data_IF_224346925346
#
_entry.id   IF_224346925346
#
_cell.length_a   1.000
_cell.length_b   1.000
_cell.length_c   1.000
_cell.angle_alpha   90.00
_cell.angle_beta   90.00
_cell.angle_gamma   90.00
#
_symmetry.space_group_name_H-M   'P 1'
#
loop_
_entity.id
_entity.type
_entity.pdbx_description
1 polymer ?
#
# COMPACT_ATOMS: atom_id res chain seq x y z
N UNK A 1 -2.28 6.88 -4.07
CA UNK A 1 -2.25 5.72 -4.65
C UNK A 1 -3.89 5.45 -4.29
N UNK A 2 -4.51 4.70 -5.75
CA UNK A 2 -5.33 3.57 -5.61
C UNK A 2 -5.95 3.03 -6.68
N UNK A 3 -5.61 1.71 -7.21
CA UNK A 3 -6.23 0.96 -6.07
C UNK A 3 -4.74 0.55 -5.05
N UNK A 4 -4.90 -0.24 -3.88
CA UNK A 4 -3.50 -0.14 -2.95
C UNK A 4 -3.19 -1.75 -3.55
N UNK A 5 -3.53 -2.80 -4.09
CA UNK A 5 -2.95 -4.10 -4.41
C UNK A 5 -3.98 -4.97 -5.31
N UNK A 6 -4.03 -5.66 -6.23
CA UNK A 6 -4.31 -6.62 -7.00
C UNK A 6 -4.52 -8.20 -6.51
N UNK A 7 -6.29 -8.45 -6.77
CA UNK A 7 -5.58 -9.88 -6.47
C UNK A 7 -7.24 -10.57 -7.33
N UNK A 8 -7.35 -12.07 -7.46
CA UNK A 8 -7.69 -12.81 -8.23
C UNK A 8 -8.86 -12.21 -8.24
N UNK A 9 -9.92 -12.04 -9.02
CA UNK A 9 -11.19 -11.20 -9.54
C UNK A 9 -11.71 -11.80 -10.60
N UNK A 10 -10.99 -12.57 -11.82
CA UNK A 10 -11.82 -13.12 -12.88
C UNK A 10 -11.60 -14.66 -12.86
N UNK A 11 -12.69 -15.03 -13.24
CA UNK A 11 -13.60 -16.20 -13.74
C UNK A 11 -13.60 -17.05 -12.45
N UNK A 12 -13.63 -16.79 -10.98
CA UNK A 12 -13.46 -16.97 -9.87
C UNK A 12 -15.01 -17.73 -9.44
N UNK A 13 -14.54 -19.17 -9.30
CA UNK A 13 -15.61 -20.39 -9.03
C UNK A 13 -15.66 -20.13 -7.37
N UNK A 14 -16.92 -20.04 -6.86
CA UNK A 14 -17.30 -20.13 -5.24
C UNK A 14 -18.85 -20.94 -5.37
N UNK A 15 -18.90 -20.65 -4.14
CA UNK A 15 -20.11 -21.34 -3.97
C UNK A 15 -21.89 -20.49 -4.50
N UNK A 16 -22.94 -20.89 -4.74
CA UNK A 16 -23.86 -20.49 -5.14
C UNK A 16 -25.27 -21.07 -4.62
N UNK A 17 -26.11 -19.91 -4.43
CA UNK A 17 -27.46 -20.53 -3.87
C UNK A 17 -27.91 -21.70 -4.64
N UNK A 18 -28.78 -23.04 -3.97
CA UNK A 18 -29.32 -23.75 -4.88
C UNK A 18 -30.70 -23.11 -5.22
N UNK A 19 -31.13 -23.37 -6.30
CA UNK A 19 -32.54 -23.02 -6.34
C UNK A 19 -33.23 -23.20 -5.35
N UNK A 20 -34.31 -22.61 -5.07
CA UNK A 20 -35.22 -23.14 -3.89
C UNK A 20 -36.58 -23.76 -5.09
N UNK A 21 -36.38 -23.83 -6.17
CA UNK A 21 -38.02 -24.59 -6.72
C UNK A 21 -37.60 -25.54 -7.18
N UNK A 22 -38.42 -26.63 -7.19
CA UNK A 22 -38.58 -28.10 -8.08
C UNK A 22 -38.83 -28.34 -9.03
N UNK A 23 -39.21 -27.07 -9.49
CA UNK A 23 -40.20 -26.71 -11.07
C UNK A 23 -38.89 -26.77 -11.91
N UNK A 24 -38.64 -27.87 -12.54
CA UNK A 24 -37.83 -28.11 -13.80
C UNK A 24 -38.70 -27.98 -15.01
N UNK A 25 -38.54 -26.83 -15.46
CA UNK A 25 -38.70 -26.33 -16.89
C UNK A 25 -37.77 -25.13 -17.06
N UNK A 26 -36.12 -25.53 -17.32
CA UNK A 26 -35.66 -24.97 -18.00
C UNK A 26 -34.05 -25.77 -17.63
N UNK A 27 -33.83 -26.39 -18.98
CA UNK A 27 -32.34 -26.46 -18.93
C UNK A 27 -30.95 -25.65 -18.40
N UNK A 28 -31.11 -24.61 -17.39
CA UNK A 28 -30.10 -24.24 -16.48
C UNK A 28 -29.85 -24.97 -15.47
N UNK A 29 -27.95 -25.45 -15.47
CA UNK A 29 -27.85 -26.13 -14.71
C UNK A 29 -27.61 -26.08 -13.03
N UNK A 30 -28.11 -26.97 -12.15
CA UNK A 30 -28.33 -27.16 -10.67
C UNK A 30 -27.14 -26.93 -9.97
N UNK A 31 -26.40 -25.95 -10.30
CA UNK A 31 -24.72 -25.64 -9.89
C UNK A 31 -25.03 -25.08 -8.28
N UNK A 32 -24.57 -25.42 -7.46
CA UNK A 32 -24.15 -25.30 -6.45
C UNK A 32 -22.84 -23.92 -5.99
N UNK A 33 -22.56 -24.14 -7.26
CA UNK A 33 -21.03 -23.36 -7.80
C UNK A 33 -21.63 -22.11 -9.26
N UNK A 34 -20.78 -21.26 -8.66
CA UNK A 34 -20.99 -20.26 -9.98
C UNK A 34 -19.67 -19.51 -9.99
N UNK A 35 -19.40 -19.53 -11.60
CA UNK A 35 -18.24 -18.58 -11.99
C UNK A 35 -18.68 -17.34 -12.50
N UNK A 36 -18.02 -15.93 -11.64
CA UNK A 36 -18.10 -15.17 -12.05
C UNK A 36 -16.97 -13.95 -11.68
N UNK A 37 -16.70 -12.94 -12.39
CA UNK A 37 -15.71 -11.79 -12.74
C UNK A 37 -16.18 -10.61 -11.89
N UNK A 38 -15.11 -9.55 -11.26
CA UNK A 38 -15.20 -8.38 -10.50
C UNK A 38 -14.14 -8.36 -9.35
N UNK A 39 -14.02 -6.91 -9.01
CA UNK A 39 -13.55 -6.32 -8.23
C UNK A 39 -14.49 -7.13 -6.78
N UNK A 40 -15.34 -7.21 -6.98
CA UNK A 40 -16.47 -7.91 -5.85
C UNK A 40 -15.84 -9.70 -5.24
N UNK A 41 -15.04 -9.90 -6.33
CA UNK A 41 -14.53 -11.44 -6.12
C UNK A 41 -12.69 -11.28 -6.16
N UNK A 42 -12.08 -10.43 -5.92
CA UNK A 42 -11.09 -9.91 -5.44
C UNK A 42 -10.67 -9.72 -4.11
N UNK A 43 -11.75 -8.58 -3.93
CA UNK A 43 -11.99 -8.38 -2.38
C UNK A 43 -12.00 -9.40 -1.03
N UNK A 44 -12.81 -10.79 -1.63
CA UNK A 44 -12.68 -11.40 -0.69
C UNK A 44 -11.54 -12.67 -0.54
N UNK A 45 -10.86 -12.85 -1.34
CA UNK A 45 -9.38 -13.09 -1.05
C UNK A 45 -8.67 -12.36 -0.94
N UNK A 46 -8.73 -10.76 -0.72
CA UNK A 46 -7.92 -10.08 0.18
C UNK A 46 -7.90 -9.52 1.47
N UNK A 47 -9.52 -10.21 1.64
CA UNK A 47 -9.48 -9.99 3.47
C UNK A 47 -9.36 -11.31 3.69
N UNK A 48 -9.43 -12.88 3.29
CA UNK A 48 -9.26 -13.80 4.05
C UNK A 48 -7.52 -14.01 4.24
N UNK A 49 -6.72 -13.32 3.04
CA UNK A 49 -5.23 -13.18 3.23
C UNK A 49 -5.52 -11.87 4.76
N UNK A 50 -6.47 -11.40 4.65
CA UNK A 50 -5.64 -10.45 5.56
C UNK A 50 -6.35 -10.78 6.92
N UNK A 51 -7.24 -11.77 6.94
CA UNK A 51 -7.75 -12.22 8.10
C UNK A 51 -6.62 -13.13 8.35
N UNK A 52 -5.88 -14.10 7.85
CA UNK A 52 -4.66 -14.91 7.91
C UNK A 52 -3.79 -14.02 8.30
N UNK A 53 -3.17 -13.21 8.42
CA UNK A 53 -2.32 -12.11 8.60
C UNK A 53 -2.64 -11.89 10.17
N UNK A 54 -3.72 -11.76 10.55
CA UNK A 54 -4.21 -11.36 12.07
C UNK A 54 -4.17 -12.07 13.09
N UNK A 55 -4.65 -13.45 12.29
CA UNK A 55 -4.90 -14.71 13.04
C UNK A 55 -2.98 -15.05 13.11
N UNK A 56 -1.73 -14.73 12.90
CA UNK A 56 -0.54 -15.44 12.79
C UNK A 56 -0.15 -13.64 13.41
N UNK A 57 -0.70 -12.82 13.60
CA UNK A 57 -0.18 -11.56 14.05
C UNK A 57 -1.15 -10.40 14.75
N UNK A 58 -1.36 -11.47 15.68
CA UNK A 58 -2.58 -10.81 16.74
C UNK A 58 -2.69 -9.34 16.96
N UNK A 59 -1.46 -8.86 17.07
CA UNK A 59 -0.93 -7.49 17.76
C UNK A 59 -0.74 -6.71 16.43
N UNK A 60 -0.98 -7.18 14.93
CA UNK A 60 -0.84 -6.01 14.06
C UNK A 60 -1.65 -5.54 13.92
N UNK A 61 -1.56 -3.88 13.78
CA UNK A 61 -3.10 -3.35 13.47
C UNK A 61 -3.19 -3.18 12.20
N UNK A 62 -4.77 -3.03 11.46
CA UNK A 62 -5.11 -3.09 10.56
C UNK A 62 -3.84 -2.04 9.29
N UNK A 63 -3.56 -1.35 9.85
CA UNK A 63 -2.71 -0.58 9.26
C UNK A 63 -1.04 -1.10 8.86
N UNK A 64 -0.55 -2.33 9.26
CA UNK A 64 0.19 -2.69 9.78
C UNK A 64 0.28 -4.19 8.28
N UNK A 65 -0.96 -4.93 8.81
CA UNK A 65 -1.25 -5.74 7.73
C UNK A 65 -1.70 -5.31 6.65
N UNK A 66 -2.09 -3.84 6.34
CA UNK A 66 -2.25 -3.83 5.14
C UNK A 66 -0.82 -3.48 4.56
N UNK A 67 0.22 -2.66 5.00
CA UNK A 67 1.69 -2.65 4.54
C UNK A 67 2.18 -3.33 4.42
N UNK A 68 2.09 -5.00 5.17
CA UNK A 68 2.43 -6.15 5.12
C UNK A 68 2.37 -6.98 3.55
N UNK A 69 0.42 -6.61 3.44
CA UNK A 69 0.19 -6.78 1.78
C UNK A 69 0.66 -6.54 0.85
N UNK A 70 0.75 -4.73 1.05
CA UNK A 70 1.35 -3.70 -0.14
C UNK A 70 2.82 -4.32 -0.35
N UNK A 71 3.69 -4.24 0.91
CA UNK A 71 5.01 -4.26 0.33
C UNK A 71 5.57 -5.24 0.01
N UNK A 72 4.70 -6.72 -0.22
CA UNK A 72 5.44 -7.79 -0.39
C UNK A 72 5.06 -8.07 -1.48
N UNK A 73 4.22 -7.43 -2.27
CA UNK A 73 3.72 -7.59 -3.72
C UNK A 73 5.00 -8.10 -4.73
N UNK A 74 4.08 -8.66 -6.11
CA UNK A 74 4.62 -8.92 -7.59
C UNK A 74 4.20 -8.00 -8.56
N UNK A 75 4.96 -7.34 -9.36
CA UNK A 75 4.66 -6.59 -10.51
C UNK A 75 4.90 -6.88 -11.45
N UNK A 76 5.11 -8.50 -12.32
CA UNK A 76 5.53 -8.75 -13.39
C UNK A 76 4.30 -9.50 -13.34
N UNK A 77 3.47 -9.51 -14.75
CA UNK A 77 2.78 -10.70 -15.17
C UNK A 77 3.67 -12.14 -15.50
N UNK A 78 3.47 -12.91 -16.14
CA UNK A 78 3.77 -13.96 -16.45
C UNK A 78 4.81 -13.49 -17.79
N UNK A 79 4.69 -12.74 -18.37
CA UNK A 79 5.61 -12.09 -19.74
C UNK A 79 6.58 -10.91 -19.34
N UNK A 80 6.64 -10.53 -17.80
CA UNK A 80 7.47 -9.97 -17.29
C UNK A 80 7.23 -8.23 -17.06
N UNK A 81 5.63 -8.34 -17.74
CA UNK A 81 5.50 -6.90 -18.33
C UNK A 81 4.98 -6.34 -16.75
N UNK A 82 4.84 -4.69 -16.51
CA UNK A 82 4.69 -4.23 -15.46
C UNK A 82 3.04 -2.99 -16.18
N UNK A 83 2.53 -2.86 -15.34
CA UNK A 83 1.10 -2.62 -15.42
C UNK A 83 1.48 -1.05 -14.88
N UNK A 84 0.31 -0.29 -14.99
CA UNK A 84 0.78 1.40 -14.31
C UNK A 84 0.33 0.80 -12.58
N UNK A 85 0.84 1.81 -12.18
CA UNK A 85 0.68 1.53 -10.65
C UNK A 85 -0.87 2.08 -10.10
N UNK A 86 -1.55 2.99 -11.12
CA UNK A 86 -3.12 3.06 -10.95
C UNK A 86 -4.23 1.96 -11.29
N UNK A 87 -3.68 0.92 -12.06
CA UNK A 87 -4.31 0.02 -12.45
C UNK A 87 -3.82 -1.23 -11.17
N UNK A 88 -2.92 -1.81 -10.96
CA UNK A 88 -2.40 -2.25 -9.78
C UNK A 88 -1.78 -2.02 -9.10
N UNK A 89 -2.07 -0.78 -8.44
CA UNK A 89 -1.33 -0.26 -6.99
C UNK A 89 0.24 -0.74 -6.63
N UNK A 90 0.15 -1.65 -5.97
CA UNK A 90 1.39 -1.81 -5.14
C UNK A 90 1.39 -3.27 -6.25
N UNK A 91 0.84 -3.98 -6.57
CA UNK A 91 0.79 -4.91 -7.28
C UNK A 91 -0.12 -5.88 -6.78
N UNK A 92 0.56 -7.65 -7.38
CA UNK A 92 -0.23 -8.75 -7.44
C UNK A 92 0.20 -9.15 -5.85
N UNK A 93 -1.08 -9.78 -5.06
CA UNK A 93 -0.77 -9.73 -3.53
C UNK A 93 0.04 -11.29 -3.77
N UNK A 94 0.84 -11.41 -2.65
CA UNK A 94 1.82 -12.33 -2.10
C UNK A 94 1.45 -13.01 -0.99
N UNK A 95 0.95 -13.49 -0.51
CA UNK A 95 0.09 -13.91 0.97
C UNK A 95 1.59 -14.63 1.83
N UNK A 96 2.40 -15.66 1.36
CA UNK A 96 3.54 -15.87 1.52
C UNK A 96 4.87 -14.86 2.03
N UNK A 97 4.52 -13.81 1.58
CA UNK A 97 6.05 -13.07 1.48
C UNK A 97 5.28 -11.98 2.46
N UNK A 98 3.83 -11.79 2.65
CA UNK A 98 2.88 -11.10 3.67
C UNK A 98 3.11 -11.31 5.16
N UNK A 99 2.89 -12.96 5.16
CA UNK A 99 3.59 -13.65 6.75
C UNK A 99 4.71 -12.61 7.69
N UNK A 100 5.49 -12.69 6.51
CA UNK A 100 6.94 -12.07 7.34
C UNK A 100 7.86 -10.96 6.44
N UNK A 101 7.02 -9.80 6.32
CA UNK A 101 7.45 -8.59 5.30
C UNK A 101 8.91 -7.98 5.80
N UNK A 102 9.10 -8.95 6.73
CA UNK A 102 10.41 -7.77 7.56
C UNK A 102 10.19 -6.24 8.17
N UNK A 103 9.76 -5.17 7.34
CA UNK A 103 9.09 -4.36 7.82
C UNK A 103 8.04 -4.10 7.39
N UNK A 104 7.42 -3.21 8.35
CA UNK A 104 6.03 -2.74 7.97
C UNK A 104 5.83 -0.76 8.41
N UNK A 105 4.68 -0.37 7.54
CA UNK A 105 4.32 1.10 7.82
C UNK A 105 3.04 1.10 8.49
N UNK A 106 3.51 1.42 9.94
CA UNK A 106 2.14 1.20 10.65
C UNK A 106 1.68 2.63 10.94
N UNK A 107 0.35 3.16 10.78
CA UNK A 107 -0.52 4.38 10.92
C UNK A 107 -1.77 3.97 11.92
N UNK A 108 -1.50 4.71 13.07
CA UNK A 108 -2.98 4.76 14.53
C UNK A 108 -3.45 5.21 14.21
N UNK A 109 -5.22 5.06 14.50
CA UNK A 109 -6.49 5.89 14.19
C UNK A 109 -5.88 7.77 13.79
N UNK A 110 -5.08 7.72 15.34
CA UNK A 110 -5.17 9.29 15.86
C UNK A 110 -3.95 9.71 14.67
N UNK A 111 -3.18 9.36 13.63
CA UNK A 111 -2.22 9.79 12.70
C UNK A 111 -3.38 10.24 11.33
N UNK A 112 -4.32 9.55 11.41
CA UNK A 112 -5.26 10.19 10.49
C UNK A 112 -5.72 11.27 10.60
N UNK A 113 -5.96 11.77 12.26
CA UNK A 113 -6.18 13.54 12.26
C UNK A 113 -5.32 14.46 11.39
N UNK A 114 -4.44 14.36 11.94
CA UNK A 114 -3.38 15.17 10.84
C UNK A 114 -3.53 15.96 9.26
N UNK A 115 -3.55 14.22 9.10
CA UNK A 115 -3.85 14.09 7.48
C UNK A 115 -5.41 14.69 6.90
N UNK A 116 -6.57 13.66 7.75
CA UNK A 116 -7.97 14.46 6.89
C UNK A 116 -7.91 16.56 7.32
N UNK A 117 -7.37 16.73 8.44
CA UNK A 117 -7.41 17.93 8.82
C UNK A 117 -6.55 18.97 7.83
N UNK A 118 -5.51 18.46 6.59
CA UNK A 118 -4.57 18.84 5.92
C UNK A 118 -5.16 18.52 4.59
N UNK A 119 -5.81 17.80 4.47
CA UNK A 119 -7.13 17.77 2.99
C UNK A 119 -8.27 18.76 3.11
N UNK A 120 -7.94 19.59 4.23
CA UNK A 120 -8.87 20.72 3.97
C UNK A 120 -10.37 20.45 4.45
N UNK A 121 -10.49 18.80 5.60
CA UNK A 121 -11.70 18.74 6.15
C UNK A 121 -11.93 19.45 7.46
N UNK A 122 -13.37 19.79 7.49
CA UNK A 122 -13.62 20.95 9.20
C UNK A 122 -13.77 20.02 9.92
N UNK A 123 -13.87 20.73 11.27
CA UNK A 123 -13.68 19.84 12.20
C UNK A 123 -14.72 19.23 12.72
N UNK A 124 -15.81 19.69 12.49
CA UNK A 124 -17.41 18.65 12.28
C UNK A 124 -17.04 17.42 11.39
N UNK A 125 -16.80 17.49 10.37
CA UNK A 125 -16.40 16.48 9.66
C UNK A 125 -15.44 15.09 9.97
N UNK A 126 -14.12 15.68 10.56
CA UNK A 126 -12.95 15.29 10.94
C UNK A 126 -13.90 14.38 12.53
N UNK A 127 -14.40 15.04 12.89
CA UNK A 127 -15.17 14.80 14.12
C UNK A 127 -15.91 13.21 13.72
N UNK A 128 -16.98 13.62 13.26
CA UNK A 128 -17.75 12.38 12.42
C UNK A 128 -17.11 11.24 11.58
N UNK A 129 -16.03 11.55 11.21
CA UNK A 129 -15.21 10.30 10.72
C UNK A 129 -14.35 9.96 11.81
N UNK A 130 -13.81 10.40 12.99
CA UNK A 130 -12.98 9.73 13.73
C UNK A 130 -13.46 9.28 15.11
N UNK A 131 -14.93 10.08 15.32
CA UNK A 131 -15.62 9.64 16.47
C UNK A 131 -15.39 10.13 17.32
N UNK A 132 -14.39 11.17 17.35
CA UNK A 132 -14.34 11.99 18.55
C UNK A 132 -13.91 13.42 18.15
N UNK A 133 -14.00 14.01 19.30
CA UNK A 133 -13.62 15.69 19.41
C UNK A 133 -12.85 15.73 18.86
N UNK A 134 -12.30 16.79 17.19
CA UNK A 134 -11.36 17.63 16.71
C UNK A 134 -11.17 18.57 16.46
N UNK A 135 -10.16 19.37 17.27
CA UNK A 135 -9.55 20.97 16.40
C UNK A 135 -8.82 20.66 15.48
N UNK A 136 -9.22 21.19 14.27
CA UNK A 136 -7.77 21.21 13.20
C UNK A 136 -6.90 22.77 13.73
N UNK A 137 -5.86 22.18 14.44
CA UNK A 137 -4.94 23.69 14.36
C UNK A 137 -3.90 23.53 12.85
N UNK A 138 -3.53 24.78 12.63
CA UNK A 138 -2.70 24.97 11.32
C UNK A 138 -1.31 23.93 12.07
N UNK A 139 -0.77 23.92 13.08
CA UNK A 139 0.44 23.07 13.22
C UNK A 139 0.08 22.24 13.52
N UNK A 140 -1.23 21.41 13.38
CA UNK A 140 -1.01 19.68 13.15
C UNK A 140 -1.65 19.15 11.85
N UNK A 141 -1.18 20.04 10.92
CA UNK A 141 -1.92 19.11 9.50
C UNK A 141 -0.87 18.76 8.78
N UNK A 142 -0.64 17.29 8.08
CA UNK A 142 0.21 17.18 7.16
C UNK A 142 -0.11 17.22 5.93
N UNK A 143 0.55 17.42 4.91
CA UNK A 143 0.02 16.92 3.54
C UNK A 143 -0.21 15.69 3.31
N UNK A 144 -0.43 15.65 2.04
CA UNK A 144 -0.88 14.16 1.71
C UNK A 144 0.17 13.10 1.55
N UNK A 145 0.58 13.38 0.76
CA UNK A 145 2.25 12.66 0.74
C UNK A 145 2.76 12.38 1.95
N UNK A 146 2.84 13.12 2.90
CA UNK A 146 3.33 12.74 4.03
C UNK A 146 2.82 11.81 5.41
N UNK A 147 1.46 11.50 4.93
CA UNK A 147 0.83 9.95 6.02
C UNK A 147 2.30 9.31 5.52
N UNK A 148 2.08 8.08 7.16
CA UNK A 148 2.82 7.60 7.02
C UNK A 148 2.40 5.74 6.00
N UNK A 149 2.32 6.18 5.01
CA UNK A 149 1.55 4.94 4.13
C UNK A 149 3.13 4.59 3.13
N UNK A 150 2.64 3.01 2.74
CA UNK A 150 3.75 2.63 2.11
C UNK A 150 3.62 2.45 0.50
N UNK A 151 3.42 3.93 0.20
CA UNK A 151 3.86 4.07 -1.04
C UNK A 151 3.38 5.97 -0.97
N UNK A 152 4.18 6.20 -2.55
CA UNK A 152 4.00 7.69 -2.86
C UNK A 152 2.87 8.07 -3.82
N UNK A 153 2.44 9.37 -4.19
CA UNK A 153 1.92 9.95 -4.84
C UNK A 153 2.27 11.38 -4.50
N UNK A 154 2.70 12.17 -5.09
CA UNK A 154 2.96 13.31 -5.51
C UNK A 154 3.13 14.69 -6.78
N UNK A 155 2.43 15.64 -6.61
CA UNK A 155 2.92 16.42 -7.73
C UNK A 155 4.37 17.38 -7.52
N UNK A 156 5.06 17.27 -8.70
CA UNK A 156 6.05 17.67 -8.53
C UNK A 156 6.38 18.77 -9.27
N UNK A 157 6.36 20.08 -9.02
CA UNK A 157 6.95 21.07 -9.60
C UNK A 157 9.14 21.48 -9.51
N UNK A 158 9.11 22.60 -9.63
CA UNK A 158 10.42 23.00 -9.92
C UNK A 158 11.51 22.74 -8.64
N UNK A 159 11.04 22.73 -7.41
CA UNK A 159 11.47 22.89 -5.94
C UNK A 159 11.93 21.32 -5.58
N UNK A 160 12.44 20.80 -4.92
CA UNK A 160 12.38 18.86 -4.38
C UNK A 160 11.64 18.71 -3.24
N UNK A 161 10.93 18.04 -3.39
CA UNK A 161 9.81 18.01 -1.64
C UNK A 161 10.41 16.51 -0.87
N UNK A 162 10.36 16.78 -0.43
CA UNK A 162 10.99 15.70 1.12
C UNK A 162 10.13 15.01 1.84
N UNK A 163 9.31 14.01 2.19
CA UNK A 163 8.57 13.65 2.90
C UNK A 163 9.43 11.89 3.72
N UNK A 164 8.57 12.49 5.07
CA UNK A 164 9.39 11.25 6.05
C UNK A 164 8.42 10.09 6.42
N UNK A 165 8.43 8.67 6.04
CA UNK A 165 7.86 7.53 6.16
C UNK A 165 9.06 7.17 7.94
N UNK A 166 8.03 6.16 8.62
CA UNK A 166 8.53 5.30 9.51
C UNK A 166 8.02 3.95 9.53
N UNK A 167 9.16 3.21 10.07
CA UNK A 167 9.05 1.38 9.33
C UNK A 167 9.44 1.10 10.93
N UNK A 168 8.77 -0.24 11.49
CA UNK A 168 8.83 -0.98 12.23
C UNK A 168 9.31 -2.25 12.19
N UNK A 169 10.53 -2.30 13.06
CA UNK A 169 10.83 -4.11 12.24
C UNK A 169 10.16 -5.11 12.94
N UNK A 170 9.24 -6.07 11.93
CA UNK A 170 8.74 -7.50 12.62
C UNK A 170 9.37 -8.47 11.78
N UNK A 171 10.48 -8.36 11.62
CA UNK A 171 11.34 -9.11 10.63
C UNK A 171 12.48 -9.93 11.80
N UNK A 172 13.47 -9.95 11.29
CA UNK A 172 14.90 -10.20 12.11
C UNK A 172 15.06 -9.54 13.01
N UNK A 173 15.84 -10.02 14.06
CA UNK A 173 16.42 -8.66 15.14
C UNK A 173 17.94 -8.56 14.42
N UNK A 174 18.72 -7.67 15.01
CA UNK A 174 19.88 -7.29 14.58
C UNK A 174 20.09 -7.53 12.58
N UNK A 175 19.09 -6.69 12.19
CA UNK A 175 19.13 -6.59 10.89
C UNK A 175 18.92 -5.27 10.55
N UNK A 176 19.96 -5.30 9.04
CA UNK A 176 20.28 -4.07 8.64
C UNK A 176 19.60 -3.83 7.46
N UNK A 177 18.63 -3.24 7.01
CA UNK A 177 18.13 -2.74 5.53
C UNK A 177 18.99 -1.98 4.74
N UNK A 178 19.24 -1.94 3.38
CA UNK A 178 19.83 -0.83 2.72
C UNK A 178 18.49 -0.17 1.37
N UNK A 179 18.65 0.85 1.67
CA UNK A 179 17.39 1.57 0.72
C UNK A 179 18.13 0.86 -0.77
N UNK A 180 17.55 0.97 -1.76
CA UNK A 180 17.04 0.66 -3.36
C UNK A 180 17.06 1.39 -3.86
N UNK A 181 16.89 2.18 -5.02
CA UNK A 181 15.62 2.61 -5.45
C UNK A 181 15.65 2.68 -7.24
N UNK A 182 14.59 2.25 -7.73
CA UNK A 182 14.59 2.18 -9.12
C UNK A 182 13.79 3.65 -9.38
N UNK A 183 14.45 4.49 -9.80
CA UNK A 183 13.64 6.21 -10.22
C UNK A 183 13.47 5.95 -11.50
N UNK A 184 12.40 6.37 -12.27
CA UNK A 184 12.24 6.53 -13.33
C UNK A 184 13.07 8.07 -13.87
N UNK A 185 13.17 8.11 -15.36
CA UNK A 185 13.91 9.00 -16.23
C UNK A 185 13.30 10.31 -15.79
N UNK A 186 14.08 11.15 -15.71
CA UNK A 186 13.98 12.70 -15.18
C UNK A 186 13.57 13.08 -13.58
N UNK A 187 13.27 12.00 -12.98
CA UNK A 187 13.36 12.02 -11.67
C UNK A 187 14.69 11.89 -10.74
N UNK A 188 14.97 12.44 -9.68
CA UNK A 188 15.66 12.36 -8.60
C UNK A 188 15.06 11.69 -7.53
N UNK A 189 15.30 10.75 -7.00
CA UNK A 189 14.50 10.03 -5.52
C UNK A 189 16.27 9.76 -4.60
N UNK A 190 16.20 10.57 -3.63
CA UNK A 190 17.34 10.25 -3.11
C UNK A 190 16.64 9.92 -1.00
N UNK A 191 17.33 9.14 -0.47
CA UNK A 191 16.92 8.40 1.02
C UNK A 191 17.89 9.07 1.85
N UNK A 192 17.54 8.68 2.86
CA UNK A 192 18.22 9.37 3.98
C UNK A 192 17.40 8.77 5.44
N UNK A 193 18.42 7.96 6.42
CA UNK A 193 19.75 7.53 5.74
C UNK A 193 19.46 6.25 4.62
N UNK A 194 20.40 6.37 4.26
CA UNK A 194 20.58 5.00 3.30
C UNK A 194 20.84 3.50 3.88
N UNK A 195 20.75 3.60 4.87
CA UNK A 195 20.49 2.34 5.53
C UNK A 195 19.90 2.64 6.83
N UNK A 196 19.06 1.58 7.58
CA UNK A 196 18.18 1.46 8.37
C UNK A 196 19.23 0.03 9.70
N UNK A 197 19.88 0.13 10.79
CA UNK A 197 19.87 -0.73 11.93
C UNK A 197 18.58 -1.13 12.80
N UNK A 198 18.41 -2.13 12.71
CA UNK A 198 17.58 -2.96 14.28
C UNK A 198 18.24 -3.65 14.50
N UNK A 199 18.13 -3.72 16.38
CA UNK A 199 18.65 -3.90 16.89
C UNK A 199 17.48 -5.02 17.69
N UNK A 200 16.45 -4.83 17.87
CA UNK A 200 15.32 -5.27 18.37
C UNK A 200 14.14 -5.47 17.36
N UNK A 201 13.48 -6.11 17.85
CA UNK A 201 11.85 -6.55 17.12
C UNK A 201 11.05 -5.26 17.72
N UNK A 202 10.34 -4.58 16.69
CA UNK A 202 9.17 -3.71 17.24
C UNK A 202 9.72 -2.20 17.02
N UNK A 203 11.25 -2.29 17.40
CA UNK A 203 12.07 -0.72 16.86
C UNK A 203 11.61 -0.55 15.79
N UNK A 204 11.24 0.89 16.25
CA UNK A 204 10.83 2.40 14.78
C UNK A 204 11.94 3.02 14.60
N UNK A 205 12.15 2.83 12.84
CA UNK A 205 13.31 3.96 12.86
C UNK A 205 12.50 4.82 11.57
N UNK A 206 12.67 5.95 11.61
CA UNK A 206 12.33 6.92 10.43
C UNK A 206 13.26 7.41 9.46
N UNK A 207 12.95 8.16 8.25
CA UNK A 207 13.81 8.05 7.17
C UNK A 207 12.91 8.84 6.26
N UNK A 208 13.80 9.72 5.54
CA UNK A 208 13.10 10.71 4.47
C UNK A 208 13.50 10.16 3.22
N UNK A 209 12.52 10.69 2.27
CA UNK A 209 12.98 10.50 0.94
C UNK A 209 12.39 11.86 0.22
N UNK A 210 13.45 12.12 -0.44
CA UNK A 210 13.72 13.53 -1.58
C UNK A 210 13.17 13.45 -3.08
N UNK A 211 12.31 13.64 -3.39
CA UNK A 211 12.08 13.86 -4.60
C UNK A 211 12.12 15.19 -5.38
N UNK A 212 12.84 15.12 -6.62
CA UNK A 212 13.47 16.21 -7.12
C UNK A 212 13.39 16.43 -8.83
N UNK A 213 13.28 17.09 -9.52
CA UNK A 213 13.38 16.98 -11.34
C UNK A 213 14.98 17.30 -11.68
N UNK A 214 15.15 16.28 -12.60
CA UNK A 214 16.70 16.53 -12.88
C UNK A 214 16.78 16.84 -14.01
N UNK A 215 15.91 16.37 -15.14
CA UNK A 215 15.60 16.65 -16.74
C UNK A 215 13.95 16.91 -16.65
N UNK A 216 13.89 17.51 -17.86
CA UNK A 216 12.57 17.61 -18.53
C UNK A 216 12.19 16.74 -19.27
N UNK A 217 11.61 15.89 -18.54
CA UNK A 217 10.46 14.66 -18.86
C UNK A 217 9.88 15.04 -19.95
N UNK A 218 9.42 14.19 -21.45
CA UNK A 218 8.39 14.84 -21.87
C UNK A 218 7.05 14.13 -21.21
N UNK A 219 6.72 13.09 -20.23
CA UNK A 219 6.08 12.08 -19.64
C UNK A 219 5.00 12.80 -18.75
N UNK A 220 4.46 13.32 -18.58
CA UNK A 220 3.54 13.80 -17.05
C UNK A 220 3.20 13.11 -16.22
N UNK A 221 3.12 11.49 -16.20
CA UNK A 221 3.44 11.13 -15.26
C UNK A 221 4.31 9.66 -15.41
N UNK A 222 4.97 9.64 -14.35
CA UNK A 222 6.44 8.95 -14.03
C UNK A 222 6.15 7.55 -13.16
N UNK A 223 6.74 6.44 -12.79
CA UNK A 223 6.78 5.44 -11.66
C UNK A 223 7.66 5.27 -11.74
N UNK A 224 7.88 4.73 -10.82
CA UNK A 224 9.22 3.83 -9.65
C UNK A 224 8.71 2.94 -8.27
N UNK A 225 10.20 2.68 -7.39
CA UNK A 225 9.86 1.69 -6.47
C UNK A 225 11.46 2.02 -5.74
N UNK A 226 10.84 2.31 -4.09
CA UNK A 226 11.99 2.43 -3.29
C UNK A 226 11.72 0.77 -2.62
N UNK A 227 13.17 0.13 -1.98
CA UNK A 227 12.91 -0.67 -1.74
C UNK A 227 13.57 -0.82 -0.35
N UNK A 228 13.41 -1.46 0.71
CA UNK A 228 14.60 -1.53 1.64
C UNK A 228 14.66 -2.87 1.94
N UNK A 229 16.01 -3.30 1.07
CA UNK A 229 16.28 -4.64 1.27
C UNK A 229 17.56 -4.88 2.35
N UNK A 230 16.93 -6.39 2.72
CA UNK A 230 18.17 -7.17 3.90
C UNK A 230 17.98 -8.90 3.91
N UNK A 231 19.37 -9.30 3.88
CA UNK A 231 19.11 -11.14 4.00
C UNK A 231 17.55 -11.26 4.13
N UNK A 232 16.49 -11.98 2.80
CA UNK A 232 15.62 -12.09 2.99
C UNK A 232 14.32 -11.47 2.94
N UNK A 233 14.74 -10.42 2.81
CA UNK A 233 13.58 -9.40 2.94
C UNK A 233 13.78 -8.18 1.50
N UNK A 234 12.87 -7.81 1.09
CA UNK A 234 12.96 -6.92 0.15
C UNK A 234 11.05 -6.30 0.55
N UNK A 235 11.44 -4.69 1.22
CA UNK A 235 9.98 -4.36 1.44
C UNK A 235 9.81 -3.19 0.24
N UNK A 236 8.95 -3.24 -0.42
CA UNK A 236 8.65 -2.23 -1.67
C UNK A 236 7.98 -1.21 -1.44
N UNK A 237 7.64 0.02 -1.46
CA UNK A 237 6.65 1.15 -1.92
C UNK A 237 7.31 1.69 -3.50
N UNK A 238 6.33 1.71 -3.92
CA UNK A 238 5.78 2.30 -5.02
C UNK A 238 5.92 4.00 -5.07
N UNK A 239 6.29 4.17 -6.17
CA UNK A 239 5.70 5.46 -5.99
C UNK A 239 5.73 6.31 -7.29
N UNK A 240 4.39 7.48 -7.28
CA UNK A 240 3.90 7.94 -8.98
C UNK A 240 4.29 9.60 -8.50
N UNK A 241 4.72 10.21 -10.02
CA UNK A 241 4.75 11.57 -10.17
C UNK A 241 4.25 11.95 -11.02
N UNK A 242 3.37 13.53 -10.38
CA UNK A 242 3.39 14.00 -11.92
C UNK A 242 4.09 15.46 -11.45
N UNK A 243 4.60 15.44 -12.85
CA UNK A 243 5.30 16.78 -13.08
C UNK A 243 4.77 17.67 -13.63
N UNK A 244 4.44 18.67 -13.32
CA UNK A 244 4.20 19.97 -13.57
C UNK A 244 5.33 20.77 -14.40
N UNK A 245 5.30 21.35 -15.20
CA UNK A 245 5.97 22.37 -15.88
C UNK A 245 5.76 23.85 -15.76
#
# INVERSE_FOLDING_TARGET
MKPDVIGPGVSILAAWPAPADNNILNNSSQSTFNMISGTSMACPHLSGIAALLRSAHPDWSPAAIKSAIMTTTHITDEQGLIADMFDMGSGHVNPAGATNPGLIYDILPDDYVPYLCGLGYSNAQVSTIVQKKVECSSNQTISEAQLNYPSFVLQLGSRPQTYTRTVTNVGRANSVYKAEVHAPEGVGVEVNPKEIVFGQLSERASYSVTFSVKNVTSQRFVQGSLFWVADGYSVKSPFGIIVDY
#
